data_IF_484019723763
#
_entry.id   IF_484019723763
#
_cell.length_a   1.000
_cell.length_b   1.000
_cell.length_c   1.000
_cell.angle_alpha   90.00
_cell.angle_beta   90.00
_cell.angle_gamma   90.00
#
_symmetry.space_group_name_H-M   'P 1'
#
loop_
_entity.id
_entity.type
_entity.pdbx_description
1 polymer ?
#
# COMPACT_ATOMS: atom_id res chain seq x y z
N UNK A 1 8.51 8.37 -19.11
CA UNK A 1 8.45 7.44 -18.56
C UNK A 1 9.02 8.57 -17.06
N UNK A 2 8.33 8.45 -15.85
CA UNK A 2 8.51 8.71 -14.62
C UNK A 2 9.35 7.80 -14.29
N UNK A 3 10.96 8.40 -13.54
CA UNK A 3 12.16 8.16 -12.53
C UNK A 3 11.17 7.92 -11.45
N UNK A 4 11.89 6.48 -10.53
CA UNK A 4 11.57 6.21 -9.63
C UNK A 4 12.50 7.75 -8.42
N UNK A 5 11.48 7.99 -7.55
CA UNK A 5 12.36 9.10 -6.42
C UNK A 5 12.80 8.27 -5.49
N UNK A 6 14.77 8.82 -5.50
CA UNK A 6 15.42 8.22 -5.04
C UNK A 6 16.27 9.13 -4.09
N UNK A 7 15.90 8.69 -2.62
CA UNK A 7 16.18 9.42 -1.58
C UNK A 7 17.25 8.26 -1.01
N UNK A 8 18.05 9.07 -0.15
CA UNK A 8 19.12 8.37 1.27
C UNK A 8 18.57 8.00 1.90
N UNK A 9 18.88 6.72 2.92
CA UNK A 9 18.12 6.78 3.82
C UNK A 9 17.92 7.16 5.25
N UNK A 10 18.77 8.65 5.00
CA UNK A 10 18.95 9.75 6.44
C UNK A 10 17.81 10.61 6.00
N UNK A 11 17.52 10.93 4.27
CA UNK A 11 16.17 11.80 4.07
C UNK A 11 14.93 10.83 4.47
N UNK A 12 15.08 9.81 4.15
CA UNK A 12 13.53 9.08 4.52
C UNK A 12 13.52 8.96 6.21
N UNK A 13 14.51 8.76 6.76
CA UNK A 13 14.43 8.71 8.29
C UNK A 13 13.89 9.93 8.72
N UNK A 14 14.48 11.38 8.48
CA UNK A 14 13.85 12.66 8.94
C UNK A 14 12.50 12.68 8.21
N UNK A 15 12.33 12.38 6.86
CA UNK A 15 10.87 12.50 6.87
C UNK A 15 9.85 12.22 7.59
N UNK A 16 10.17 10.19 7.59
CA UNK A 16 8.85 9.51 8.31
C UNK A 16 8.44 9.60 9.22
N UNK A 17 7.97 9.07 10.16
CA UNK A 17 7.74 8.59 11.68
C UNK A 17 8.59 7.09 11.88
N UNK A 18 9.31 6.80 13.09
CA UNK A 18 9.81 5.14 12.90
C UNK A 18 9.07 4.24 12.22
N UNK A 19 7.64 4.17 12.35
CA UNK A 19 7.24 3.34 12.08
C UNK A 19 6.62 3.12 10.61
N UNK A 20 6.67 4.27 10.25
CA UNK A 20 6.41 4.32 8.51
C UNK A 20 7.38 4.04 7.59
N UNK A 21 8.85 4.38 8.33
CA UNK A 21 10.09 3.97 8.11
C UNK A 21 10.49 2.55 8.00
N UNK A 22 10.06 1.53 9.26
CA UNK A 22 10.27 0.46 9.31
C UNK A 22 9.15 -0.28 7.95
N UNK A 23 8.13 0.10 7.64
CA UNK A 23 6.92 -0.56 6.74
C UNK A 23 7.42 -0.03 5.43
N UNK A 24 7.21 1.41 5.25
CA UNK A 24 7.57 1.57 4.00
C UNK A 24 8.96 1.48 3.34
N UNK A 25 9.87 1.40 4.13
CA UNK A 25 11.43 1.15 3.60
C UNK A 25 12.46 0.04 4.10
N UNK A 26 12.09 -0.39 5.37
CA UNK A 26 12.59 -1.73 5.30
C UNK A 26 11.83 -3.35 5.38
N UNK A 27 10.83 -2.76 4.62
CA UNK A 27 9.27 -3.79 3.85
C UNK A 27 8.48 -4.62 5.20
N UNK A 28 8.54 -3.87 6.05
CA UNK A 28 7.69 -4.41 7.65
C UNK A 28 6.30 -4.23 7.07
N UNK A 29 5.65 -5.23 8.29
CA UNK A 29 4.15 -5.22 8.22
C UNK A 29 3.57 -4.67 9.75
N UNK A 30 2.59 -4.32 9.02
CA UNK A 30 1.57 -3.45 10.38
C UNK A 30 1.17 -4.91 10.91
N UNK A 31 0.92 -4.84 12.30
CA UNK A 31 -0.27 -5.79 12.79
C UNK A 31 -1.44 -5.58 12.42
N UNK A 32 -2.58 -6.92 12.03
CA UNK A 32 -3.64 -7.05 11.72
C UNK A 32 -4.63 -6.29 12.79
N UNK A 33 -5.81 -5.53 12.32
CA UNK A 33 -6.34 -4.74 12.76
C UNK A 33 -5.79 -3.50 13.72
N UNK A 34 -4.69 -2.91 13.03
CA UNK A 34 -4.11 -1.85 14.64
C UNK A 34 -4.24 -0.84 13.38
N UNK A 35 -4.17 -0.70 11.92
CA UNK A 35 -4.41 0.50 11.38
C UNK A 35 -5.41 1.03 11.02
N UNK A 36 -5.45 2.49 10.95
CA UNK A 36 -6.35 3.54 11.09
C UNK A 36 -7.55 3.66 9.91
N UNK A 37 -6.91 2.78 8.85
CA UNK A 37 -7.99 2.43 7.15
C UNK A 37 -8.65 1.03 7.45
N UNK A 38 -8.19 0.09 8.60
CA UNK A 38 -8.90 -0.82 7.68
C UNK A 38 -10.38 -1.03 7.94
N UNK A 39 -10.95 -0.54 9.40
CA UNK A 39 -12.62 -0.14 8.92
C UNK A 39 -12.89 0.86 8.33
N UNK A 40 -12.18 1.75 7.55
CA UNK A 40 -12.18 3.17 7.25
C UNK A 40 -13.54 3.49 6.30
N UNK A 41 -14.23 3.99 7.22
CA UNK A 41 -15.37 4.04 5.53
C UNK A 41 -15.10 5.69 4.70
N UNK A 42 -14.33 6.00 4.98
CA UNK A 42 -13.76 7.26 4.13
C UNK A 42 -14.23 7.23 2.84
N UNK A 43 -14.19 8.21 2.13
CA UNK A 43 -14.23 8.62 0.91
C UNK A 43 -13.66 9.29 0.26
N UNK A 44 -12.75 8.95 -0.80
CA UNK A 44 -11.65 9.64 -1.06
C UNK A 44 -10.40 8.86 -1.83
N UNK A 45 -9.66 9.39 -1.99
CA UNK A 45 -8.75 8.86 -2.25
C UNK A 45 -6.93 8.24 -1.34
N UNK A 46 -6.11 7.62 -1.57
CA UNK A 46 -5.46 6.90 -0.64
C UNK A 46 -4.05 6.86 -1.58
N UNK A 47 -3.48 7.53 -1.02
CA UNK A 47 -1.88 7.97 -1.75
C UNK A 47 -1.07 7.76 -0.53
N UNK A 48 0.39 7.38 -1.85
CA UNK A 48 1.73 6.70 -0.96
C UNK A 48 2.10 7.71 0.54
N UNK A 49 2.54 7.54 1.22
CA UNK A 49 2.61 7.91 2.83
C UNK A 49 3.85 8.95 2.22
N UNK A 50 5.05 8.50 1.23
CA UNK A 50 6.43 8.72 1.34
C UNK A 50 5.86 9.77 0.21
N UNK A 51 5.90 9.59 -0.75
CA UNK A 51 5.83 10.73 -2.43
C UNK A 51 3.89 11.04 -2.49
N UNK A 52 3.17 10.99 -1.61
CA UNK A 52 1.94 11.36 -2.40
C UNK A 52 1.48 11.20 -3.67
N UNK A 53 1.68 9.99 -4.16
CA UNK A 53 1.46 9.36 -5.44
C UNK A 53 0.27 8.66 -5.26
N UNK A 54 -1.14 8.79 -5.71
CA UNK A 54 -2.19 8.65 -5.87
C UNK A 54 -2.13 6.99 -6.32
N UNK A 55 -3.00 6.02 -5.14
CA UNK A 55 -2.95 4.74 -5.68
C UNK A 55 -4.33 4.13 -5.03
N UNK A 56 -5.14 4.16 -4.30
CA UNK A 56 -5.93 3.36 -4.46
C UNK A 56 -7.27 4.48 -3.99
N UNK A 57 -8.57 4.24 -4.26
CA UNK A 57 -9.79 4.70 -4.38
C UNK A 57 -10.66 4.24 -3.67
N UNK A 58 -11.48 5.00 -2.76
CA UNK A 58 -12.69 4.40 -1.65
C UNK A 58 -13.35 3.25 -2.56
N UNK A 59 -13.64 4.08 -3.92
CA UNK A 59 -14.37 2.88 -4.52
C UNK A 59 -14.32 1.62 -4.87
N UNK A 60 -13.05 1.31 -4.89
CA UNK A 60 -12.50 -0.14 -4.54
C UNK A 60 -12.24 -1.06 -3.44
N UNK A 61 -12.14 -0.21 -2.24
CA UNK A 61 -12.24 -0.69 -1.10
C UNK A 61 -13.59 -1.50 -0.66
N UNK A 62 -12.82 -2.67 0.01
CA UNK A 62 -13.90 -3.61 0.58
C UNK A 62 -13.12 -3.82 1.87
N UNK A 63 -14.29 -4.64 2.83
CA UNK A 63 -13.88 -5.15 4.30
C UNK A 63 -13.87 -6.98 3.39
N UNK A 64 -12.45 -7.25 3.53
CA UNK A 64 -11.92 -8.90 3.88
C UNK A 64 -11.96 -9.35 5.24
N UNK A 65 -12.05 -8.63 5.99
CA UNK A 65 -11.67 -9.57 7.08
C UNK A 65 -10.12 -9.93 7.68
N UNK A 66 -10.01 -9.43 7.12
CA UNK A 66 -7.92 -9.76 7.11
C UNK A 66 -7.64 -9.10 8.27
N UNK A 67 -7.72 -8.47 8.04
CA UNK A 67 -7.54 -7.03 9.37
C UNK A 67 -6.57 -5.74 8.89
N UNK A 68 -6.15 -5.97 7.54
CA UNK A 68 -5.71 -4.19 6.68
C UNK A 68 -6.23 -3.91 5.20
N UNK A 69 -6.85 -3.11 5.37
CA UNK A 69 -7.41 -2.29 4.36
C UNK A 69 -7.56 -2.90 3.19
N UNK A 70 -8.26 -3.72 2.25
CA UNK A 70 -8.12 -4.08 1.50
C UNK A 70 -8.98 -3.33 0.10
N UNK A 71 -8.46 -3.14 -0.86
CA UNK A 71 -8.47 -3.01 -2.77
C UNK A 71 -8.75 -4.14 -3.81
N UNK A 72 -9.56 -3.90 -4.52
CA UNK A 72 -9.76 -4.82 -5.57
C UNK A 72 -9.24 -4.32 -7.06
N UNK A 73 -8.55 -3.49 -6.69
CA UNK A 73 -7.76 -2.59 -7.64
C UNK A 73 -7.33 -1.61 -7.11
N UNK A 74 -5.61 -1.16 -7.95
CA UNK A 74 -5.41 0.05 -7.81
C UNK A 74 -6.09 1.21 -8.90
N UNK A 75 -5.57 2.82 -8.83
CA UNK A 75 -6.48 3.40 -9.04
C UNK A 75 -5.54 3.75 -10.88
N UNK A 76 -4.45 2.65 -11.14
CA UNK A 76 -3.73 3.15 -12.32
C UNK A 76 -2.79 1.76 -11.82
N UNK A 77 -2.51 0.25 -12.58
CA UNK A 77 -1.57 -0.36 -12.92
C UNK A 77 -0.23 0.49 -13.05
N UNK A 78 -0.19 1.22 -13.46
CA UNK A 78 1.39 2.35 -13.86
C UNK A 78 2.02 2.99 -12.75
N UNK A 79 0.98 2.61 -11.22
CA UNK A 79 1.41 3.38 -10.32
C UNK A 79 2.01 2.61 -8.90
N UNK A 80 1.81 1.35 -9.28
CA UNK A 80 2.20 -0.07 -8.88
C UNK A 80 3.50 -1.03 -9.41
N UNK A 81 4.41 -1.15 -8.46
CA UNK A 81 5.22 -2.08 -8.82
C UNK A 81 4.91 -3.64 -7.96
N UNK A 82 5.35 -4.58 -8.91
CA UNK A 82 5.03 -6.25 -8.38
C UNK A 82 6.10 -6.77 -8.50
N UNK A 83 6.45 -7.25 -7.19
CA UNK A 83 7.87 -7.79 -7.03
C UNK A 83 7.47 -9.27 -6.07
N UNK A 84 8.43 -10.62 -7.01
CA UNK A 84 8.06 -11.72 -6.00
C UNK A 84 8.77 -11.46 -4.81
N UNK A 85 7.86 -12.09 -3.81
CA UNK A 85 8.51 -12.12 -2.26
C UNK A 85 8.09 -13.72 -2.05
N UNK A 86 9.43 -14.20 -1.41
CA UNK A 86 9.57 -15.48 -1.46
C UNK A 86 9.70 -15.98 -0.01
N UNK A 87 9.88 -15.04 0.56
CA UNK A 87 10.15 -15.28 1.97
C UNK A 87 9.80 -16.30 3.01
N UNK A 88 9.99 -16.61 4.09
CA UNK A 88 9.25 -18.04 4.66
C UNK A 88 8.93 -18.72 4.34
N UNK A 89 9.14 -19.26 3.04
CA UNK A 89 8.91 -20.56 2.18
C UNK A 89 7.57 -20.30 1.84
N UNK A 90 7.50 -19.05 1.64
CA UNK A 90 5.83 -18.63 0.79
C UNK A 90 6.10 -17.65 -0.39
N UNK A 91 5.34 -17.93 -1.58
CA UNK A 91 5.27 -17.24 -2.42
C UNK A 91 4.23 -16.28 -2.86
N UNK A 92 4.65 -15.27 -2.50
CA UNK A 92 3.30 -14.23 -2.52
C UNK A 92 4.47 -13.13 -3.74
N UNK A 93 3.50 -12.15 -3.98
CA UNK A 93 3.68 -10.57 -4.86
C UNK A 93 3.70 -9.72 -3.76
N UNK A 94 4.61 -8.86 -3.97
CA UNK A 94 4.81 -7.68 -3.08
C UNK A 94 4.02 -6.80 -4.12
N UNK A 95 3.70 -5.52 -3.07
CA UNK A 95 2.90 -4.35 -4.08
C UNK A 95 3.92 -3.31 -3.33
N UNK A 96 4.41 -2.65 -4.15
CA UNK A 96 5.15 -1.14 -3.98
C UNK A 96 4.43 0.02 -4.67
N UNK A 97 5.16 0.84 -4.18
CA UNK A 97 4.45 2.48 -4.87
C UNK A 97 5.77 2.33 -6.30
N UNK A 98 4.98 2.24 -7.36
CA UNK A 98 6.48 2.97 -8.11
C UNK A 98 6.68 3.50 -8.33
N UNK A 99 6.52 4.46 -8.20
CA UNK A 99 7.08 6.26 -8.30
C UNK A 99 8.09 6.49 -7.05
N UNK A 100 8.41 5.85 -5.87
CA UNK A 100 9.53 6.22 -5.12
C UNK A 100 9.83 4.40 -4.41
N UNK A 101 9.42 3.55 -4.66
CA UNK A 101 9.77 2.14 -4.49
C UNK A 101 9.38 1.95 -2.49
N UNK A 102 8.27 3.06 -2.54
CA UNK A 102 8.01 2.58 -0.86
C UNK A 102 7.34 1.20 -0.75
N UNK A 103 7.28 0.17 0.30
CA UNK A 103 6.57 -0.76 0.32
C UNK A 103 4.98 -0.69 0.86
N UNK A 104 4.03 -1.34 -0.29
CA UNK A 104 2.80 -1.08 0.20
C UNK A 104 2.01 -2.01 1.02
N UNK A 105 1.91 -3.57 0.41
CA UNK A 105 1.67 -4.68 1.09
C UNK A 105 1.76 -5.24 0.10
N UNK A 106 1.01 -6.44 0.46
CA UNK A 106 1.18 -7.70 -1.08
C UNK A 106 -0.53 -7.49 -1.63
N UNK A 107 -0.39 -8.25 -2.97
CA UNK A 107 -1.71 -8.88 -3.48
C UNK A 107 -2.00 -10.27 -3.56
N UNK A 108 -2.98 -10.83 -3.76
CA UNK A 108 -3.82 -11.81 -3.65
C UNK A 108 -4.62 -12.14 -4.69
N UNK A 109 -4.91 -13.80 -4.93
CA UNK A 109 -6.29 -13.77 -6.11
C UNK A 109 -7.52 -14.04 -5.73
N UNK A 110 -7.55 -13.87 -4.31
CA UNK A 110 -8.80 -14.40 -3.58
C UNK A 110 -9.90 -13.29 -3.68
N UNK A 111 -9.91 -12.16 -4.18
CA UNK A 111 -10.66 -11.08 -3.92
C UNK A 111 -11.85 -11.53 -4.85
N UNK A 112 -12.64 -9.87 -4.61
CA UNK A 112 -13.94 -9.72 -5.43
C UNK A 112 -13.58 -9.38 -6.90
N UNK A 113 -14.72 -10.14 -7.37
CA UNK A 113 -15.11 -9.64 -9.11
C UNK A 113 -15.20 -8.10 -9.32
N UNK A 114 -14.54 -7.45 -10.09
CA UNK A 114 -14.47 -7.97 -11.48
C UNK A 114 -13.23 -8.59 -11.22
N UNK A 115 -11.52 -8.17 -10.52
CA UNK A 115 -10.70 -8.24 -10.84
C UNK A 115 -9.92 -9.99 -10.06
N UNK A 116 -11.13 -10.20 -8.74
CA UNK A 116 -10.42 -11.31 -8.38
C UNK A 116 -9.37 -11.06 -7.35
N UNK A 117 -8.87 -10.15 -7.41
CA UNK A 117 -7.42 -9.14 -6.63
C UNK A 117 -8.07 -9.04 -5.38
N UNK A 118 -7.22 -9.09 -4.39
CA UNK A 118 -7.09 -8.58 -2.90
C UNK A 118 -5.77 -7.81 -2.82
N UNK A 119 -5.71 -6.78 -2.74
CA UNK A 119 -4.39 -5.71 -2.53
C UNK A 119 -4.85 -5.58 -0.67
N UNK A 120 -4.10 -6.05 -0.59
CA UNK A 120 -3.84 -6.33 0.84
C UNK A 120 -2.55 -4.84 1.45
N UNK A 121 -3.00 -4.11 2.08
CA UNK A 121 -2.12 -2.74 2.13
C UNK A 121 -1.98 -2.21 3.13
N UNK A 122 -0.51 -2.21 3.96
CA UNK A 122 -0.46 -1.55 5.51
C UNK A 122 -0.87 0.15 5.52
N UNK A 123 -1.89 0.51 6.35
CA UNK A 123 -2.48 1.56 6.92
C UNK A 123 -1.69 2.53 6.87
N UNK A 124 -0.45 2.07 7.58
CA UNK A 124 0.55 3.06 7.66
C UNK A 124 1.45 3.50 6.00
N UNK A 125 1.34 2.76 5.66
CA UNK A 125 2.12 3.40 3.97
C UNK A 125 1.19 3.92 3.15
N UNK A 126 0.10 4.73 4.18
CA UNK A 126 -1.04 5.57 3.28
C UNK A 126 -1.21 6.60 3.89
N UNK A 127 -1.84 7.17 2.98
CA UNK A 127 -2.54 8.66 3.15
C UNK A 127 -3.77 8.65 2.62
N UNK A 128 -4.76 9.08 3.67
CA UNK A 128 -6.17 9.94 2.99
C UNK A 128 -6.19 11.25 2.64
N UNK A 129 -6.74 11.35 1.40
CA UNK A 129 -7.46 12.45 0.91
C UNK A 129 -8.28 12.51 0.39
N UNK A 130 -9.58 13.44 0.88
CA UNK A 130 -11.10 13.59 0.80
C UNK A 130 -11.06 13.78 -0.73
N UNK A 131 -12.03 13.51 -1.56
CA UNK A 131 -12.33 14.10 -2.65
C UNK A 131 -13.19 15.56 -2.32
N UNK A 132 -13.07 16.48 -3.24
CA UNK A 132 -14.00 17.47 -3.58
C UNK A 132 -15.17 17.54 -4.49
#
# INVERSE_FOLDING_TARGET
MAEKIVKDLQKWKEQLTPDQYEICIKHGTEPPFSGKYNDSKLEGSFKCVCCGEELFSSNAKFDSGSGWPSFWEPVSEDNIEYVSDTEYGMVRTEVNCKNCGSHLGHVFDDGPKPTNQRYCINSISLKHEKDE
#
